data_IF_297940038036
#
_entry.id   IF_297940038036
#
_cell.length_a   1.000
_cell.length_b   1.000
_cell.length_c   1.000
_cell.angle_alpha   90.00
_cell.angle_beta   90.00
_cell.angle_gamma   90.00
#
_symmetry.space_group_name_H-M   'P 1'
#
loop_
_entity.id
_entity.type
_entity.pdbx_description
1 polymer ?
#
# COMPACT_ATOMS: atom_id res chain seq x y z
N UNK A 1 -11.72 10.48 -8.87
CA UNK A 1 -12.25 10.95 -7.26
C UNK A 1 -13.83 9.46 -7.17
N UNK A 2 -13.40 8.68 -6.82
CA UNK A 2 -15.01 8.10 -6.34
C UNK A 2 -15.79 8.12 -5.37
N UNK A 3 -16.69 8.90 -5.06
CA UNK A 3 -17.05 9.81 -3.79
C UNK A 3 -17.55 8.44 -2.70
N UNK A 4 -18.82 7.65 -3.74
CA UNK A 4 -19.30 6.27 -2.93
C UNK A 4 -17.64 5.40 -2.61
N UNK A 5 -16.73 5.56 -3.28
CA UNK A 5 -15.88 4.35 -2.83
C UNK A 5 -15.08 4.72 -1.54
N UNK A 6 -14.80 6.24 -1.38
CA UNK A 6 -13.80 6.44 -0.58
C UNK A 6 -15.11 6.51 1.05
N UNK A 7 -16.73 6.79 0.29
CA UNK A 7 -17.58 6.86 1.86
C UNK A 7 -17.55 5.60 2.38
N UNK A 8 -17.63 4.39 1.39
CA UNK A 8 -17.88 3.18 1.51
C UNK A 8 -16.67 2.73 2.39
N UNK A 9 -15.30 2.79 2.27
CA UNK A 9 -14.29 2.39 3.13
C UNK A 9 -14.00 2.99 4.38
N UNK A 10 -14.71 4.45 4.33
CA UNK A 10 -14.71 4.69 6.28
C UNK A 10 -15.59 4.31 6.73
N UNK A 11 -16.99 4.02 6.30
CA UNK A 11 -18.09 3.33 6.87
C UNK A 11 -17.19 1.96 6.96
N UNK A 12 -16.93 1.19 6.42
CA UNK A 12 -15.88 0.01 6.55
C UNK A 12 -14.86 0.36 8.01
N UNK A 13 -13.95 1.04 8.14
CA UNK A 13 -13.23 1.21 8.83
C UNK A 13 -14.00 1.39 10.45
N UNK A 14 -15.03 1.99 10.29
CA UNK A 14 -15.91 2.52 11.58
C UNK A 14 -16.50 1.42 12.01
N UNK A 15 -17.17 0.76 10.97
CA UNK A 15 -17.70 -0.67 11.60
C UNK A 15 -16.86 -1.81 12.09
N UNK A 16 -15.41 -1.66 12.00
CA UNK A 16 -14.69 -2.61 12.38
C UNK A 16 -14.16 -1.79 13.83
N UNK A 17 -14.16 -0.93 13.92
CA UNK A 17 -13.43 -0.02 15.29
C UNK A 17 -12.25 0.37 14.93
N UNK A 18 -11.70 0.56 13.66
CA UNK A 18 -10.75 0.82 13.17
C UNK A 18 -10.42 3.10 12.90
N UNK A 19 -11.14 3.06 12.92
CA UNK A 19 -11.22 4.71 13.28
C UNK A 19 -9.47 5.86 13.66
N UNK A 20 -9.41 4.68 15.19
CA UNK A 20 -8.16 5.25 15.59
C UNK A 20 -6.67 4.02 14.81
N UNK A 21 -6.95 3.43 13.67
CA UNK A 21 -5.72 2.68 13.22
C UNK A 21 -5.64 3.29 11.73
N UNK A 22 -6.58 3.70 11.16
CA UNK A 22 -7.00 3.98 9.70
C UNK A 22 -6.85 5.29 9.65
N UNK A 23 -6.37 5.86 8.84
CA UNK A 23 -6.09 7.54 8.59
C UNK A 23 -5.95 7.81 6.83
N UNK A 24 -7.21 8.32 6.63
CA UNK A 24 -7.05 8.77 5.27
C UNK A 24 -6.67 10.22 5.08
N UNK A 25 -5.74 10.33 3.98
CA UNK A 25 -5.34 11.37 4.23
C UNK A 25 -5.13 12.30 3.03
N UNK A 26 -6.50 11.66 1.94
CA UNK A 26 -6.67 12.90 1.09
C UNK A 26 -4.97 13.23 0.30
N UNK A 27 -5.47 14.14 -0.93
CA UNK A 27 -3.77 14.85 -1.43
C UNK A 27 -3.40 15.62 -0.85
N UNK A 28 -2.08 14.87 -0.26
CA UNK A 28 -1.07 15.91 0.43
C UNK A 28 0.05 16.42 -0.17
N UNK A 29 0.98 17.54 0.22
CA UNK A 29 1.58 18.22 -0.34
C UNK A 29 2.79 16.81 -0.52
N UNK A 30 3.73 17.50 -1.30
CA UNK A 30 5.12 16.40 -1.16
C UNK A 30 5.81 16.41 -0.39
N UNK A 31 6.14 17.38 0.24
CA UNK A 31 6.96 17.30 1.47
C UNK A 31 6.23 16.13 2.66
N UNK A 32 5.10 15.80 2.34
CA UNK A 32 4.02 15.08 3.44
C UNK A 32 4.19 13.84 3.03
N UNK A 33 3.83 14.25 1.71
CA UNK A 33 4.18 12.82 1.10
C UNK A 33 5.82 11.52 1.14
N UNK A 34 6.45 12.66 1.17
CA UNK A 34 7.71 12.05 1.43
C UNK A 34 8.01 11.21 3.01
N UNK A 35 7.48 12.01 3.75
CA UNK A 35 7.70 12.29 5.12
C UNK A 35 6.86 10.79 5.45
N UNK A 36 5.19 10.71 4.94
CA UNK A 36 4.60 9.28 5.15
C UNK A 36 5.59 7.99 5.23
N UNK A 37 6.24 8.14 3.52
CA UNK A 37 7.34 6.90 3.01
C UNK A 37 8.20 6.73 4.36
N UNK A 38 9.07 7.92 4.38
CA UNK A 38 10.10 7.87 5.12
C UNK A 38 10.14 7.24 6.56
N UNK A 39 8.50 7.50 7.01
CA UNK A 39 8.06 7.14 8.37
C UNK A 39 7.01 5.92 8.94
N UNK A 40 7.11 5.28 7.52
CA UNK A 40 6.39 4.28 7.18
C UNK A 40 7.43 2.93 7.06
N UNK A 41 6.74 1.82 8.07
CA UNK A 41 7.30 0.59 8.54
C UNK A 41 7.24 -0.03 7.28
N UNK A 42 6.18 -0.27 6.56
CA UNK A 42 5.77 -0.84 4.87
C UNK A 42 5.21 0.08 4.12
N UNK A 43 5.46 0.36 2.33
CA UNK A 43 3.94 0.25 1.95
C UNK A 43 3.66 -1.44 1.18
N UNK A 44 2.41 -1.11 1.20
CA UNK A 44 1.93 -2.64 1.17
C UNK A 44 0.82 -1.99 -0.33
N UNK A 45 0.86 -3.03 -1.59
CA UNK A 45 -0.20 -3.52 -2.82
C UNK A 45 -0.55 -4.52 -2.89
N UNK A 46 -2.05 -4.44 -2.98
CA UNK A 46 -2.66 -5.88 -3.34
C UNK A 46 -3.51 -5.63 -4.55
N UNK A 47 -2.86 -4.63 -5.43
CA UNK A 47 -3.22 -3.99 -6.76
C UNK A 47 -3.75 -5.27 -7.41
N UNK A 48 -4.35 -5.72 -8.50
CA UNK A 48 -4.44 -6.86 -9.61
C UNK A 48 -3.82 -6.39 -11.00
N UNK A 49 -4.08 -4.93 -11.26
CA UNK A 49 -3.83 -4.82 -12.58
C UNK A 49 -3.01 -3.25 -12.26
N UNK A 50 -1.51 -2.83 -12.02
CA UNK A 50 -0.58 -1.85 -12.45
C UNK A 50 -0.06 -2.20 -13.47
N UNK A 51 0.76 -0.68 -14.11
CA UNK A 51 1.63 -0.80 -14.74
C UNK A 51 2.86 -0.66 -14.39
N UNK A 52 3.54 0.33 -14.16
CA UNK A 52 5.30 0.14 -13.52
C UNK A 52 5.00 0.47 -11.92
N UNK A 53 3.39 0.85 -11.59
CA UNK A 53 3.93 0.86 -9.87
C UNK A 53 4.67 2.28 -9.35
N UNK A 54 4.23 3.06 -9.62
CA UNK A 54 4.76 4.29 -9.30
C UNK A 54 5.07 4.67 -8.01
N UNK A 55 4.21 4.52 -7.09
CA UNK A 55 3.90 4.43 -5.26
C UNK A 55 5.34 3.05 -5.13
N UNK A 56 4.99 2.14 -5.80
CA UNK A 56 5.73 0.93 -5.60
C UNK A 56 7.54 1.55 -5.73
N UNK A 57 7.91 1.86 -6.53
CA UNK A 57 9.34 2.57 -7.28
C UNK A 57 9.53 4.08 -6.04
N UNK A 58 8.70 4.60 -5.70
CA UNK A 58 8.73 6.06 -5.04
C UNK A 58 9.38 5.03 -3.70
N UNK A 59 8.58 3.91 -2.96
CA UNK A 59 8.88 3.37 -1.87
C UNK A 59 10.06 2.84 -1.94
N UNK A 60 10.55 2.27 -2.74
CA UNK A 60 11.90 1.22 -2.90
C UNK A 60 13.21 2.72 -2.92
N UNK A 61 12.82 3.54 -3.78
CA UNK A 61 13.72 4.86 -3.95
C UNK A 61 13.70 5.86 -2.60
N UNK A 62 12.96 5.24 -1.95
CA UNK A 62 12.74 6.63 0.02
C UNK A 62 13.66 5.55 0.96
N UNK A 63 13.50 4.22 0.43
CA UNK A 63 13.99 3.00 1.33
C UNK A 63 12.60 2.51 2.22
N UNK A 64 11.74 2.71 1.37
CA UNK A 64 10.58 2.16 2.54
C UNK A 64 10.52 0.49 1.98
N UNK A 65 10.53 -0.39 3.02
CA UNK A 65 10.09 -1.99 2.86
C UNK A 65 8.95 -1.86 2.04
N UNK A 66 8.94 -2.95 0.65
CA UNK A 66 7.55 -3.19 -0.15
C UNK A 66 7.31 -4.36 0.34
N UNK A 67 5.88 -4.49 0.58
CA UNK A 67 4.80 -5.78 0.32
C UNK A 67 4.19 -5.49 -0.66
N UNK A 68 3.90 -6.38 -1.57
CA UNK A 68 3.05 -6.11 -2.83
C UNK A 68 2.71 -7.83 -3.64
N UNK A 69 1.44 -7.79 -4.09
CA UNK A 69 0.87 -8.83 -4.82
C UNK A 69 1.80 -8.90 -6.02
N UNK A 70 2.07 -10.33 -6.36
CA UNK A 70 3.06 -10.64 -7.49
C UNK A 70 1.78 -10.46 -9.14
N UNK A 71 0.91 -9.26 -9.19
CA UNK A 71 0.79 -9.33 -10.43
C UNK A 71 1.12 -8.26 -11.67
N UNK A 72 0.42 -8.65 -12.47
CA UNK A 72 0.65 -7.30 -13.81
C UNK A 72 2.05 -7.20 -13.74
N UNK A 73 3.05 -5.92 -14.31
CA UNK A 73 4.22 -5.69 -14.67
C UNK A 73 4.66 -5.52 -12.86
N UNK A 74 3.64 -5.40 -11.79
CA UNK A 74 4.60 -5.13 -10.36
C UNK A 74 6.17 -6.56 -9.93
N UNK A 75 6.05 -7.68 -10.42
CA UNK A 75 7.07 -8.76 -10.14
C UNK A 75 8.28 -8.37 -11.21
N UNK A 76 8.17 -7.67 -12.35
CA UNK A 76 9.33 -7.21 -12.92
C UNK A 76 9.98 -5.76 -12.67
N UNK A 77 8.59 -4.90 -12.22
CA UNK A 77 9.52 -3.55 -11.62
C UNK A 77 10.07 -3.82 -10.31
N UNK A 78 9.77 -4.73 -9.57
CA UNK A 78 10.23 -4.66 -8.03
C UNK A 78 11.44 -5.56 -8.63
N UNK A 79 11.72 -6.53 -8.96
CA UNK A 79 12.58 -7.36 -9.34
C UNK A 79 13.04 -8.26 -8.04
N UNK A 80 13.96 -7.59 -7.16
CA UNK A 80 14.18 -8.54 -5.66
C UNK A 80 14.13 -7.49 -4.70
N UNK A 81 13.68 -6.36 -4.30
CA UNK A 81 13.55 -5.19 -4.07
C UNK A 81 12.13 -5.27 -2.83
N UNK A 82 11.28 -5.91 -3.33
CA UNK A 82 9.73 -6.46 -2.40
C UNK A 82 9.93 -7.82 -2.15
N UNK A 83 8.99 -8.08 -0.80
CA UNK A 83 8.56 -9.29 -0.85
C UNK A 83 6.40 -9.32 -1.29
N UNK A 84 6.97 -9.94 -2.54
CA UNK A 84 6.10 -10.48 -3.24
C UNK A 84 5.07 -11.47 -2.96
N UNK A 85 3.94 -11.28 -3.37
CA UNK A 85 2.70 -12.22 -2.36
C UNK A 85 2.31 -13.27 -3.91
N UNK A 86 2.38 -14.41 -3.85
CA UNK A 86 1.95 -14.96 -4.74
C UNK A 86 0.75 -14.85 -5.28
N UNK A 87 0.12 -15.20 -4.29
CA UNK A 87 -1.69 -15.10 -4.22
C UNK A 87 -1.97 -13.89 -3.13
N UNK A 88 -3.10 -13.07 -3.50
CA UNK A 88 -4.04 -12.31 -3.02
C UNK A 88 -4.77 -12.68 -1.54
N UNK A 89 -4.18 -13.93 -0.84
CA UNK A 89 -4.54 -13.75 0.23
C UNK A 89 -4.41 -12.49 1.60
N UNK A 90 -4.86 -12.64 2.11
CA UNK A 90 -5.21 -11.30 3.49
C UNK A 90 -4.90 -11.70 4.57
N UNK A 91 -4.25 -12.70 5.30
CA UNK A 91 -3.60 -13.29 6.29
C UNK A 91 -2.50 -13.06 6.04
N UNK A 92 -2.03 -14.04 4.91
CA UNK A 92 -0.63 -13.94 4.82
C UNK A 92 0.26 -12.37 4.08
N UNK A 93 -0.46 -11.53 3.75
CA UNK A 93 -0.61 -10.13 3.82
C UNK A 93 -0.05 -9.13 4.64
N UNK A 94 -1.00 -9.30 5.85
CA UNK A 94 -0.93 -9.22 7.15
C UNK A 94 0.29 -9.25 7.80
N UNK A 95 0.39 -10.56 7.49
CA UNK A 95 1.80 -11.39 8.41
C UNK A 95 3.12 -10.80 7.93
N UNK A 96 3.29 -10.37 6.63
CA UNK A 96 3.99 -9.74 5.56
C UNK A 96 4.35 -8.67 6.37
N UNK A 97 3.34 -7.64 6.52
CA UNK A 97 3.57 -5.88 7.05
C UNK A 97 3.86 -5.90 8.36
N UNK A 98 3.83 -7.48 9.33
CA UNK A 98 4.28 -7.11 10.79
C UNK A 98 5.80 -7.08 10.89
N UNK A 99 6.57 -6.72 9.58
CA UNK A 99 7.92 -6.85 9.76
C UNK A 99 8.77 -5.19 10.11
#
# INVERSE_FOLDING_TARGET
>A
DQPQYYARLRALAEALGLSGAVRFTGTVPLAALIAYYRSASCFVSLSEHEGIGIPLLESMYLGTPVVAYAAAAIPETAENAALLLPKKDLAEAAEACAI
#
